data_IF_563439118642
#
_entry.id   IF_563439118642
#
_cell.length_a   1.000
_cell.length_b   1.000
_cell.length_c   1.000
_cell.angle_alpha   90.00
_cell.angle_beta   90.00
_cell.angle_gamma   90.00
#
_symmetry.space_group_name_H-M   'P 1'
#
loop_
_entity.id
_entity.type
_entity.pdbx_description
1 polymer ?
#
# COMPACT_ATOMS: atom_id res chain seq x y z
N UNK A 1 -13.30 11.32 1.96
CA UNK A 1 -12.66 12.17 1.73
C UNK A 1 -11.14 12.40 2.50
N UNK A 2 -10.24 11.44 2.00
CA UNK A 2 -8.88 11.84 2.29
C UNK A 2 -7.78 11.60 1.62
N UNK A 3 -7.76 12.80 0.11
CA UNK A 3 -7.34 12.68 -1.06
C UNK A 3 -5.38 13.11 -0.50
N UNK A 4 -5.69 13.86 0.30
CA UNK A 4 -4.16 14.46 0.75
C UNK A 4 -3.38 13.83 1.79
N UNK A 5 -4.17 12.84 3.02
CA UNK A 5 -3.53 12.28 3.88
C UNK A 5 -2.60 10.96 2.96
N UNK A 6 -1.32 10.81 3.24
CA UNK A 6 -0.57 9.79 3.37
C UNK A 6 0.15 9.20 4.81
N UNK A 7 0.70 7.80 4.39
CA UNK A 7 1.73 7.29 5.47
C UNK A 7 2.90 6.91 4.75
N UNK A 8 3.82 7.40 5.51
CA UNK A 8 5.43 6.67 5.08
C UNK A 8 5.41 5.45 5.25
N UNK A 9 5.88 4.89 4.06
CA UNK A 9 6.04 3.45 4.39
C UNK A 9 7.24 3.12 5.25
N UNK A 10 8.39 3.79 5.07
CA UNK A 10 9.34 3.17 6.54
C UNK A 10 9.43 3.82 7.87
N UNK A 11 8.90 5.20 8.74
CA UNK A 11 8.75 5.40 9.99
C UNK A 11 7.08 5.38 10.55
N UNK A 12 6.20 5.18 9.17
CA UNK A 12 5.10 4.85 9.78
C UNK A 12 4.43 6.15 9.80
N UNK A 13 4.87 7.30 10.21
CA UNK A 13 4.31 8.66 10.55
C UNK A 13 3.33 9.21 8.98
N UNK A 14 2.62 9.36 9.38
CA UNK A 14 1.09 10.53 8.80
C UNK A 14 1.79 11.66 8.16
N UNK A 15 1.41 12.28 7.12
CA UNK A 15 1.67 13.31 6.26
C UNK A 15 0.64 13.61 5.41
N UNK A 16 0.79 15.22 5.48
CA UNK A 16 -0.03 15.06 3.93
C UNK A 16 0.66 15.23 2.12
N UNK A 17 0.23 14.72 1.16
CA UNK A 17 0.82 14.88 -0.44
C UNK A 17 1.95 15.61 0.12
N UNK A 18 2.74 16.22 -0.50
CA UNK A 18 3.78 16.95 -0.78
C UNK A 18 4.45 16.38 -2.44
N UNK A 19 4.62 17.80 -3.21
CA UNK A 19 5.03 17.22 -4.94
C UNK A 19 6.21 16.13 -4.99
N UNK A 20 7.29 16.06 -3.77
CA UNK A 20 7.98 15.29 -3.68
C UNK A 20 7.96 14.09 -3.64
N UNK A 21 6.76 13.65 -2.47
CA UNK A 21 6.10 12.16 -2.24
C UNK A 21 6.74 11.83 -0.93
N UNK A 22 8.00 12.55 -0.36
CA UNK A 22 8.32 12.09 0.52
C UNK A 22 7.92 12.82 1.88
N UNK A 23 8.25 11.74 2.70
CA UNK A 23 8.07 12.14 4.16
C UNK A 23 9.13 13.09 4.85
N UNK A 24 8.89 14.51 5.74
CA UNK A 24 9.23 15.26 6.33
C UNK A 24 10.24 14.67 7.29
N UNK A 25 9.96 13.02 7.91
CA UNK A 25 10.75 13.20 9.25
C UNK A 25 12.10 12.43 8.81
N UNK A 26 11.67 11.34 7.84
CA UNK A 26 12.65 10.39 7.28
C UNK A 26 13.40 10.34 5.64
N UNK A 27 12.90 10.56 5.40
CA UNK A 27 12.97 11.29 3.74
C UNK A 27 12.40 10.03 2.84
N UNK A 28 11.65 9.06 3.57
CA UNK A 28 11.04 7.86 2.90
C UNK A 28 9.71 8.09 2.41
N UNK A 29 9.28 7.06 1.04
CA UNK A 29 8.31 7.52 0.42
C UNK A 29 7.02 6.72 1.25
N UNK A 30 6.10 8.48 0.58
CA UNK A 30 4.65 8.69 0.95
C UNK A 30 3.53 7.71 0.36
N UNK A 31 2.49 6.87 1.03
CA UNK A 31 1.74 6.13 0.55
C UNK A 31 0.51 6.80 0.87
N UNK A 32 -0.46 6.20 0.04
CA UNK A 32 -1.61 6.30 -0.08
C UNK A 32 -2.37 4.91 1.36
N UNK A 33 -2.45 5.41 2.71
CA UNK A 33 -3.23 4.46 3.64
C UNK A 33 -4.58 3.92 3.57
N UNK A 34 -5.27 4.72 2.72
CA UNK A 34 -6.56 3.94 2.44
C UNK A 34 -6.35 2.34 1.84
N UNK A 35 -7.25 1.50 2.21
CA UNK A 35 -7.36 0.09 1.52
C UNK A 35 -8.19 0.12 0.10
N UNK A 36 -7.28 -0.81 -0.76
CA UNK A 36 -8.71 -0.88 -2.33
C UNK A 36 -9.54 -0.70 -1.47
N UNK A 37 -10.26 -0.56 -2.16
CA UNK A 37 -11.72 -0.18 -2.63
C UNK A 37 -12.25 -2.01 -2.86
N UNK A 38 -13.14 -2.53 -1.88
CA UNK A 38 -13.36 -4.28 -1.43
C UNK A 38 -15.14 -3.87 -3.09
N UNK A 39 -14.89 -5.14 -2.94
CA UNK A 39 -16.49 -5.40 -4.08
C UNK A 39 -16.84 -6.87 -4.11
N UNK A 40 -17.63 -7.22 -3.93
CA UNK A 40 -18.36 -9.02 -3.77
C UNK A 40 -18.01 -9.71 -5.30
N UNK A 41 -18.23 -8.82 -6.95
CA UNK A 41 -17.66 -9.66 -7.52
C UNK A 41 -16.41 -9.69 -7.92
N UNK A 42 -15.48 -9.12 -6.78
CA UNK A 42 -13.89 -9.47 -6.92
C UNK A 42 -13.38 -9.88 -8.40
N UNK A 43 -13.41 -8.89 -9.14
CA UNK A 43 -12.78 -9.02 -10.59
C UNK A 43 -11.46 -9.65 -10.76
N UNK A 44 -10.48 -9.70 -9.68
CA UNK A 44 -9.59 -10.35 -9.82
C UNK A 44 -8.73 -10.74 -8.58
N UNK A 45 -9.70 -11.26 -8.19
CA UNK A 45 -9.35 -12.48 -7.09
C UNK A 45 -9.15 -13.74 -7.35
N UNK A 46 -9.11 -13.94 -8.48
CA UNK A 46 -8.35 -14.98 -8.89
C UNK A 46 -6.69 -15.09 -9.13
N UNK A 47 -6.38 -14.00 -10.08
CA UNK A 47 -5.03 -13.67 -9.85
C UNK A 47 -4.38 -13.31 -8.73
N UNK A 48 -5.02 -12.43 -7.60
CA UNK A 48 -4.51 -11.94 -6.47
C UNK A 48 -3.93 -13.53 -5.40
N UNK A 49 -5.28 -14.62 -5.53
CA UNK A 49 -4.63 -15.77 -4.80
C UNK A 49 -3.74 -16.25 -4.97
N UNK A 50 -3.80 -16.82 -6.57
CA UNK A 50 -2.54 -17.87 -6.93
C UNK A 50 -0.96 -16.61 -6.91
N UNK A 51 -1.12 -15.36 -7.12
CA UNK A 51 0.24 -14.34 -7.18
C UNK A 51 0.13 -14.70 -5.27
N UNK A 52 -0.31 -14.45 -4.22
CA UNK A 52 0.28 -14.62 -2.94
C UNK A 52 0.21 -16.08 -2.64
N UNK A 53 0.00 -17.30 -3.45
CA UNK A 53 0.12 -18.25 -2.81
C UNK A 53 1.67 -18.71 -3.18
N UNK A 54 2.15 -18.45 -4.43
CA UNK A 54 3.07 -18.61 -5.11
C UNK A 54 4.32 -17.37 -4.34
N UNK A 55 4.17 -16.70 -3.91
CA UNK A 55 5.17 -15.95 -2.93
C UNK A 55 5.57 -16.60 -1.47
N UNK A 56 4.22 -16.92 -0.74
CA UNK A 56 3.98 -17.88 0.16
C UNK A 56 4.91 -19.48 0.00
N UNK A 57 4.49 -19.65 -1.37
CA UNK A 57 5.45 -21.15 -1.26
C UNK A 57 6.90 -20.82 -1.28
N UNK A 58 7.58 -19.81 -2.13
CA UNK A 58 8.61 -19.15 -2.02
C UNK A 58 9.62 -18.70 -0.77
N UNK A 59 8.26 -18.25 -0.06
CA UNK A 59 9.36 -17.82 1.09
C UNK A 59 9.53 -19.14 2.36
N UNK A 60 8.83 -19.85 2.03
CA UNK A 60 8.71 -21.05 3.25
C UNK A 60 8.60 -22.88 2.82
N UNK A 61 8.86 -22.88 1.46
CA UNK A 61 8.97 -23.99 0.87
C UNK A 61 10.98 -24.18 0.47
#
# INVERSE_FOLDING_TARGET
>A
MTKYLQKCKECGKYGLANPDSKCRYCGGPLINPRPAKFSLMDKYGKYRLEYFKEEFDEKFK
#
